data_IF_890165461629
#
_entry.id   IF_890165461629
#
_cell.length_a   1.000
_cell.length_b   1.000
_cell.length_c   1.000
_cell.angle_alpha   90.00
_cell.angle_beta   90.00
_cell.angle_gamma   90.00
#
_symmetry.space_group_name_H-M   'P 1'
#
loop_
_entity.id
_entity.type
_entity.pdbx_description
1 polymer ?
#
# COMPACT_ATOMS: atom_id res chain seq x y z
N UNK A 1 -17.04 5.72 31.34
CA UNK A 1 -16.74 6.68 30.25
C UNK A 1 -16.63 5.84 29.22
N UNK A 2 -17.35 5.78 28.54
CA UNK A 2 -17.39 5.77 27.01
C UNK A 2 -16.14 6.08 26.46
N UNK A 3 -14.98 4.95 25.88
CA UNK A 3 -13.70 5.80 25.19
C UNK A 3 -14.58 6.13 24.25
N UNK A 4 -14.05 7.04 23.33
CA UNK A 4 -14.36 7.67 22.06
C UNK A 4 -13.61 6.84 20.81
N UNK A 5 -14.21 6.41 20.21
CA UNK A 5 -13.40 6.07 18.80
C UNK A 5 -12.87 7.21 18.25
N UNK A 6 -11.04 6.47 18.52
CA UNK A 6 -10.44 7.44 17.71
C UNK A 6 -10.58 7.84 16.39
N UNK A 7 -10.76 8.55 15.65
CA UNK A 7 -10.53 8.43 14.10
C UNK A 7 -9.60 7.80 13.44
N UNK A 8 -9.87 7.06 12.18
CA UNK A 8 -9.24 5.96 11.58
C UNK A 8 -7.77 6.83 10.99
N UNK A 9 -7.34 7.96 11.23
CA UNK A 9 -6.21 8.41 11.06
C UNK A 9 -5.63 8.51 12.31
N UNK A 10 -5.54 8.59 13.48
CA UNK A 10 -4.88 8.21 14.80
C UNK A 10 -4.96 7.16 14.77
N UNK A 11 -5.54 6.40 14.70
CA UNK A 11 -5.72 5.20 15.12
C UNK A 11 -4.25 4.24 14.27
N UNK A 12 -4.33 4.68 12.63
CA UNK A 12 -3.47 4.35 12.02
C UNK A 12 -1.96 4.90 12.28
N UNK A 13 -1.63 5.74 12.80
CA UNK A 13 -0.60 6.29 13.56
C UNK A 13 0.21 5.67 14.70
N UNK A 14 -1.35 5.28 15.74
CA UNK A 14 -0.64 4.45 16.84
C UNK A 14 -0.34 3.09 16.54
N UNK A 15 -0.95 2.48 15.33
CA UNK A 15 -0.60 1.32 14.98
C UNK A 15 1.26 1.37 14.14
N UNK A 16 0.97 2.37 13.13
CA UNK A 16 2.50 2.60 12.63
C UNK A 16 3.82 2.63 14.07
N UNK A 17 3.60 3.14 15.20
CA UNK A 17 4.54 3.22 15.92
C UNK A 17 4.11 1.82 16.61
N UNK A 18 3.39 1.49 16.73
CA UNK A 18 3.69 -0.20 17.11
C UNK A 18 4.66 -1.32 16.25
N UNK A 19 4.84 -1.02 15.14
CA UNK A 19 5.87 -1.44 14.47
C UNK A 19 6.94 -1.06 13.77
N UNK A 20 7.36 0.04 15.25
CA UNK A 20 8.53 1.05 14.96
C UNK A 20 9.90 -0.31 15.60
N UNK A 21 9.41 -0.99 16.38
CA UNK A 21 10.50 -2.17 16.75
C UNK A 21 10.72 -3.08 15.35
N UNK A 22 9.65 -3.83 14.84
CA UNK A 22 9.85 -4.40 13.56
C UNK A 22 10.63 -3.52 12.48
N UNK A 23 10.12 -2.19 12.05
CA UNK A 23 11.29 -1.16 11.22
C UNK A 23 12.75 -1.13 11.81
N UNK A 24 12.80 -1.03 13.23
CA UNK A 24 14.15 -1.17 13.88
C UNK A 24 14.74 -2.66 13.56
N UNK A 25 14.12 -3.62 13.44
CA UNK A 25 15.06 -5.16 12.76
C UNK A 25 15.92 -5.14 11.41
N UNK A 26 15.28 -4.00 10.61
CA UNK A 26 15.11 -3.88 9.09
C UNK A 26 16.77 -3.20 8.60
N UNK A 27 17.05 -3.50 7.57
CA UNK A 27 18.17 -3.09 7.26
C UNK A 27 17.75 -1.58 6.70
N UNK A 28 18.51 -0.45 6.75
CA UNK A 28 18.62 0.87 6.13
C UNK A 28 17.67 0.91 4.91
N UNK A 29 18.00 0.40 4.23
CA UNK A 29 17.24 0.73 2.59
C UNK A 29 15.52 -0.12 2.74
N UNK A 30 15.31 -1.27 3.48
CA UNK A 30 14.33 -1.55 3.76
C UNK A 30 13.46 -0.75 4.76
N UNK A 31 13.75 -0.09 5.33
CA UNK A 31 13.14 0.75 6.60
C UNK A 31 12.54 2.11 5.37
N UNK A 32 13.14 2.19 4.29
CA UNK A 32 12.63 3.47 3.92
C UNK A 32 11.69 3.06 2.89
N UNK A 33 11.97 1.93 2.30
CA UNK A 33 10.52 0.78 1.29
C UNK A 33 9.77 0.48 2.58
N UNK A 34 9.53 0.26 3.69
CA UNK A 34 8.57 -0.24 4.76
C UNK A 34 7.66 1.03 5.21
N UNK A 35 8.51 2.36 5.34
CA UNK A 35 7.73 3.75 5.71
C UNK A 35 6.66 4.18 4.55
N UNK A 36 7.52 3.90 3.25
CA UNK A 36 6.55 4.26 1.90
C UNK A 36 5.34 3.50 2.03
N UNK A 37 5.35 2.12 2.27
CA UNK A 37 4.70 1.26 2.15
C UNK A 37 3.30 1.37 2.96
N UNK A 38 3.72 2.02 4.45
CA UNK A 38 2.79 2.28 5.19
C UNK A 38 1.89 4.04 4.41
N UNK A 39 2.87 4.73 4.03
CA UNK A 39 2.44 5.94 3.61
C UNK A 39 1.48 5.54 2.60
N UNK A 40 1.31 4.35 1.89
CA UNK A 40 -0.37 4.27 1.21
C UNK A 40 -1.14 4.45 1.66
N UNK A 41 -1.28 3.98 3.18
CA UNK A 41 -2.32 3.71 3.79
C UNK A 41 -3.29 4.64 3.83
N UNK A 42 -2.83 5.86 4.26
CA UNK A 42 -3.22 7.33 4.01
C UNK A 42 -3.82 7.84 2.79
N UNK A 43 -3.25 7.33 1.69
CA UNK A 43 -4.20 7.49 0.55
C UNK A 43 -5.40 6.28 0.67
N UNK A 44 -5.66 5.55 1.28
CA UNK A 44 -7.19 4.59 1.26
C UNK A 44 -7.62 4.67 2.47
N UNK A 45 -7.25 6.26 3.03
CA UNK A 45 -8.10 6.77 4.50
C UNK A 45 -9.62 6.39 5.07
N UNK A 46 -9.88 7.39 3.34
CA UNK A 46 -11.43 7.26 3.19
C UNK A 46 -12.48 6.02 3.46
N UNK A 47 -11.45 4.58 2.57
CA UNK A 47 -12.25 3.66 2.55
C UNK A 47 -11.70 2.97 3.32
N UNK A 48 -10.96 3.12 4.45
CA UNK A 48 -10.42 2.42 5.56
C UNK A 48 -11.33 2.63 7.18
N UNK A 49 -11.85 3.97 6.99
CA UNK A 49 -12.94 4.76 7.91
C UNK A 49 -14.29 4.18 7.57
N UNK A 50 -14.22 3.63 6.42
CA UNK A 50 -16.19 3.59 6.01
C UNK A 50 -15.93 2.27 6.08
N UNK A 51 -14.70 1.36 6.26
CA UNK A 51 -14.79 -0.17 6.29
C UNK A 51 -15.61 -0.98 7.68
N UNK A 52 -15.18 0.43 8.86
CA UNK A 52 -15.98 -0.02 10.15
C UNK A 52 -15.33 -1.27 10.93
N UNK A 53 -14.25 -1.64 10.69
CA UNK A 53 -13.51 -2.61 11.17
C UNK A 53 -12.72 -2.14 12.42
N UNK A 54 -13.38 -3.04 13.31
CA UNK A 54 -12.26 -2.48 14.76
C UNK A 54 -10.94 -2.93 14.79
N UNK A 55 -10.51 -3.95 14.09
CA UNK A 55 -8.69 -3.89 13.98
C UNK A 55 -8.60 -3.67 12.81
N UNK A 56 -7.71 -1.99 12.83
CA UNK A 56 -7.02 -1.22 11.87
C UNK A 56 -5.64 -1.46 10.77
N UNK A 57 -5.81 -2.75 11.79
CA UNK A 57 -4.12 -3.29 10.90
C UNK A 57 -4.65 -4.13 9.59
N UNK A 58 -5.95 -4.48 9.90
CA UNK A 58 -6.09 -5.20 8.38
C UNK A 58 -7.22 -4.15 8.00
N UNK A 59 -7.60 -3.45 8.26
CA UNK A 59 -7.47 -2.06 6.73
C UNK A 59 -6.43 -1.75 6.18
N UNK A 60 -5.44 -1.14 7.14
CA UNK A 60 -4.30 -0.69 6.05
C UNK A 60 -3.71 -2.14 5.44
N UNK A 61 -3.44 -3.49 5.96
CA UNK A 61 -2.94 -4.31 5.23
C UNK A 61 -3.72 -4.45 4.02
N UNK A 62 -5.09 -4.34 3.68
CA UNK A 62 -5.71 -4.52 2.63
C UNK A 62 -5.66 -3.65 1.62
N UNK A 63 -5.36 -2.13 2.41
CA UNK A 63 -5.21 -0.87 1.11
C UNK A 63 -3.43 -0.55 0.82
N UNK A 64 -2.69 -1.54 1.55
CA UNK A 64 -1.31 -1.69 0.75
C UNK A 64 -1.26 -2.84 -0.10
N UNK A 65 -1.99 -3.99 0.15
CA UNK A 65 -2.02 -4.98 -0.83
C UNK A 65 -2.65 -4.30 -1.79
N UNK A 66 -3.79 -3.83 -1.84
CA UNK A 66 -4.73 -3.41 -2.99
C UNK A 66 -3.58 -2.05 -3.80
N UNK A 67 -3.03 -1.56 -3.52
CA UNK A 67 -1.89 -0.53 -3.83
C UNK A 67 -1.22 -1.43 -4.82
N UNK A 68 -0.26 -2.69 -3.93
CA UNK A 68 0.75 -3.21 -4.98
C UNK A 68 -0.27 -4.07 -6.11
N UNK A 69 -1.04 -4.55 -5.74
CA UNK A 69 -2.33 -5.23 -7.04
C UNK A 69 -2.03 -4.45 -8.04
N UNK A 70 -2.22 -3.16 -8.18
CA UNK A 70 -2.39 -2.11 -9.27
C UNK A 70 -1.40 -1.89 -9.64
N UNK A 71 -0.41 -1.86 -9.05
CA UNK A 71 0.96 -1.27 -9.57
C UNK A 71 1.39 -2.55 -10.36
N UNK A 72 1.66 -3.92 -10.00
CA UNK A 72 1.49 -5.00 -10.64
C UNK A 72 0.89 -5.15 -11.78
N UNK A 73 -0.31 -4.91 -12.11
CA UNK A 73 -1.41 -5.05 -13.13
C UNK A 73 -1.13 -3.84 -14.03
N UNK A 74 -0.74 -2.46 -13.71
CA UNK A 74 -0.18 -1.70 -14.55
C UNK A 74 1.02 -1.97 -15.33
N UNK A 75 2.51 -2.77 -14.48
CA UNK A 75 3.26 -3.08 -15.18
C UNK A 75 3.16 -4.15 -16.00
N UNK A 76 2.32 -4.88 -15.61
CA UNK A 76 1.49 -6.26 -16.31
C UNK A 76 1.40 -5.71 -18.15
N UNK A 77 0.06 -4.85 -17.78
CA UNK A 77 -0.25 -3.84 -19.36
C UNK A 77 0.58 -3.41 -20.18
N UNK A 78 1.40 -2.73 -19.18
CA UNK A 78 2.46 -2.17 -19.88
C UNK A 78 3.61 -2.89 -20.64
N UNK A 79 4.27 -4.03 -19.93
CA UNK A 79 4.93 -4.97 -20.58
C UNK A 79 4.28 -5.22 -21.59
N UNK A 80 3.30 -5.92 -21.60
CA UNK A 80 2.10 -6.19 -22.99
C UNK A 80 2.72 -5.68 -24.24
N UNK A 81 1.82 -4.57 -23.95
CA UNK A 81 2.02 -3.27 -24.92
C UNK A 81 3.38 -3.23 -25.66
N UNK A 82 4.47 -2.93 -24.69
CA UNK A 82 5.73 -2.62 -25.52
C UNK A 82 6.30 -4.10 -26.18
N UNK A 83 5.65 -5.33 -25.88
CA UNK A 83 5.64 -6.53 -26.88
C UNK A 83 5.11 -6.35 -28.07
N UNK A 84 4.00 -5.83 -28.37
CA UNK A 84 2.70 -5.57 -29.07
C UNK A 84 3.89 -4.62 -30.44
N UNK A 85 4.33 -3.54 -29.90
CA UNK A 85 4.75 -2.63 -30.53
C UNK A 85 6.03 -2.64 -30.95
N UNK A 86 6.77 -3.79 -30.19
CA UNK A 86 8.08 -4.37 -30.56
C UNK A 86 7.81 -5.24 -32.09
N UNK A 87 6.78 -6.01 -32.14
CA UNK A 87 6.26 -7.18 -33.26
C UNK A 87 6.09 -6.42 -34.22
N UNK A 88 5.01 -5.09 -33.96
CA UNK A 88 4.65 -4.45 -35.25
C UNK A 88 6.14 -3.85 -35.94
N UNK A 89 7.04 -3.30 -35.12
CA UNK A 89 8.34 -3.12 -35.82
C UNK A 89 9.49 -3.78 -36.62
N UNK A 90 8.95 -5.20 -36.28
CA UNK A 90 9.87 -6.01 -37.12
C UNK A 90 9.21 -6.92 -38.05
N UNK A 91 7.88 -6.53 -38.28
CA UNK A 91 7.36 -6.89 -39.43
C UNK A 91 6.88 -6.26 -40.61
N UNK A 92 7.18 -4.88 -40.27
CA UNK A 92 7.32 -4.01 -41.40
C UNK A 92 9.20 -3.55 -41.94
N UNK A 93 9.70 -4.64 -41.79
CA UNK A 93 11.58 -4.64 -42.56
C UNK A 93 11.01 -5.77 -43.35
#
# INVERSE_FOLDING_TARGET
MGRTIPSFRLACMAEELKWRSFRSYLDKDDRKKFDEMFSVSRQYNSACSNSARPIIIHSIVMAIILHHYKQLMGLMKKNCNNIVSKKQNQSGR
#
